data_IF_298559451435
#
_entry.id   IF_298559451435
#
_cell.length_a   1.000
_cell.length_b   1.000
_cell.length_c   1.000
_cell.angle_alpha   90.00
_cell.angle_beta   90.00
_cell.angle_gamma   90.00
#
_symmetry.space_group_name_H-M   'P 1'
#
loop_
_entity.id
_entity.type
_entity.pdbx_description
1 polymer ?
#
# COMPACT_ATOMS: atom_id res chain seq x y z
N UNK A 1 10.00 18.96 13.43
CA UNK A 1 9.49 17.66 12.14
C UNK A 1 8.77 16.54 12.85
N UNK A 2 9.07 15.80 13.34
CA UNK A 2 8.18 14.40 14.18
C UNK A 2 6.94 14.97 15.20
N UNK A 3 6.51 16.06 15.01
CA UNK A 3 5.50 16.25 15.49
C UNK A 3 4.24 16.85 14.37
N UNK A 4 5.18 17.05 13.52
CA UNK A 4 4.39 17.46 11.62
C UNK A 4 4.20 16.63 11.33
N UNK A 5 5.13 15.37 11.20
CA UNK A 5 4.82 13.96 10.31
C UNK A 5 3.98 13.19 10.98
N UNK A 6 3.83 13.48 12.84
CA UNK A 6 2.96 12.56 13.75
C UNK A 6 1.37 13.27 13.60
N UNK A 7 0.86 14.52 13.24
CA UNK A 7 -0.08 15.21 13.00
C UNK A 7 -1.03 14.28 13.06
N UNK A 8 -1.20 13.73 11.11
CA UNK A 8 -2.12 13.49 10.35
C UNK A 8 -2.49 12.23 11.29
N UNK A 9 -1.12 10.91 12.12
CA UNK A 9 -1.77 9.89 12.34
C UNK A 9 -2.37 10.11 13.48
N UNK A 10 -2.43 11.21 14.45
CA UNK A 10 -2.99 11.50 15.68
C UNK A 10 -4.39 11.94 15.49
N UNK A 11 -4.58 12.66 14.49
CA UNK A 11 -5.78 12.97 13.58
C UNK A 11 -6.52 11.37 13.32
N UNK A 12 -6.09 10.69 12.88
CA UNK A 12 -6.92 9.81 12.16
C UNK A 12 -6.97 8.79 13.29
N UNK A 13 -6.24 8.58 14.46
CA UNK A 13 -6.46 8.20 15.57
C UNK A 13 -8.10 8.62 16.64
N UNK A 14 -8.07 9.89 16.47
CA UNK A 14 -8.92 10.71 16.96
C UNK A 14 -10.39 10.44 16.51
N UNK A 15 -10.04 10.42 14.51
CA UNK A 15 -11.01 10.65 13.99
C UNK A 15 -11.54 8.57 13.78
N UNK A 16 -11.27 8.00 14.08
CA UNK A 16 -11.61 6.84 14.67
C UNK A 16 -12.40 6.57 15.44
N UNK A 17 -12.03 7.36 16.59
CA UNK A 17 -13.15 7.44 17.85
C UNK A 17 -14.27 7.65 17.51
N UNK A 18 -14.68 9.13 16.46
CA UNK A 18 -15.61 9.29 16.51
C UNK A 18 -17.00 9.37 15.87
N UNK A 19 -18.19 9.41 16.09
CA UNK A 19 -19.39 9.30 15.37
C UNK A 19 -19.55 9.88 14.03
N UNK A 20 -20.23 9.37 12.85
CA UNK A 20 -20.17 10.09 11.55
C UNK A 20 -20.72 11.24 11.31
N UNK A 21 -21.16 11.57 12.54
CA UNK A 21 -21.88 13.11 12.31
C UNK A 21 -20.93 14.38 13.14
N UNK A 22 -19.87 13.77 13.68
CA UNK A 22 -18.81 14.55 14.47
C UNK A 22 -17.77 14.60 13.57
N UNK A 23 -17.63 14.23 12.62
CA UNK A 23 -16.12 13.96 12.09
C UNK A 23 -15.89 14.95 11.00
N UNK A 24 -17.25 15.81 10.56
CA UNK A 24 -17.05 17.19 10.04
C UNK A 24 -16.94 17.72 10.63
N UNK A 25 -17.86 18.29 11.93
CA UNK A 25 -18.46 19.14 12.16
C UNK A 25 -17.75 19.45 13.82
N UNK A 26 -17.38 18.82 13.77
CA UNK A 26 -16.32 18.42 15.63
C UNK A 26 -15.27 19.51 15.36
N UNK A 27 -14.99 19.99 17.16
CA UNK A 27 -13.25 20.06 17.17
C UNK A 27 -12.03 18.89 16.71
N UNK A 28 -11.37 19.11 16.20
CA UNK A 28 -10.16 18.22 15.59
C UNK A 28 -9.60 17.23 16.57
N UNK A 29 -9.72 17.52 17.87
CA UNK A 29 -9.26 16.96 19.24
C UNK A 29 -10.30 16.74 20.39
N UNK A 30 -11.63 17.40 20.08
CA UNK A 30 -12.61 16.84 20.73
C UNK A 30 -12.95 15.42 21.06
N UNK A 31 -13.37 14.91 22.21
CA UNK A 31 -13.74 13.53 22.28
C UNK A 31 -15.36 13.07 22.59
N UNK A 32 -15.85 14.50 21.67
CA UNK A 32 -17.55 14.60 22.00
C UNK A 32 -18.04 13.09 20.66
N UNK A 33 -19.03 12.35 21.59
CA UNK A 33 -19.43 11.38 20.26
C UNK A 33 -18.54 10.48 20.03
N UNK A 34 -17.58 9.57 21.51
CA UNK A 34 -16.86 8.86 21.17
C UNK A 34 -17.87 7.56 20.92
N UNK A 35 -17.51 6.67 20.11
CA UNK A 35 -18.04 5.62 19.73
C UNK A 35 -17.36 4.36 19.04
N UNK A 36 -16.24 4.12 19.41
CA UNK A 36 -14.55 3.17 18.91
C UNK A 36 -16.09 1.81 18.89
N UNK A 37 -16.31 1.75 19.92
CA UNK A 37 -17.05 0.75 19.45
C UNK A 37 -18.08 0.08 18.57
N UNK A 38 -18.79 1.18 18.53
CA UNK A 38 -20.00 1.06 17.38
C UNK A 38 -19.35 0.90 15.68
N UNK A 39 -18.01 2.37 16.00
CA UNK A 39 -17.39 2.13 14.89
C UNK A 39 -16.26 0.66 14.82
N UNK A 40 -16.34 0.12 14.99
CA UNK A 40 -15.46 -1.18 15.15
C UNK A 40 -16.77 -2.24 14.85
N UNK A 41 -17.62 -2.31 15.69
CA UNK A 41 -18.78 -3.08 15.22
C UNK A 41 -19.43 -2.93 13.53
N UNK A 42 -19.07 -2.04 13.52
CA UNK A 42 -19.55 -1.46 12.22
C UNK A 42 -18.70 -2.15 10.81
N UNK A 43 -17.65 -1.92 11.67
CA UNK A 43 -16.19 -2.58 10.25
C UNK A 43 -16.79 -3.90 10.36
N UNK A 44 -16.91 -4.63 11.51
CA UNK A 44 -17.24 -6.39 11.37
C UNK A 44 -18.58 -6.79 10.98
N UNK A 45 -19.58 -5.73 10.84
CA UNK A 45 -20.72 -5.98 10.26
C UNK A 45 -20.89 -5.84 8.66
N UNK A 46 -20.02 -4.80 8.30
CA UNK A 46 -20.17 -4.29 7.36
C UNK A 46 -19.84 -5.38 6.00
N UNK A 47 -21.32 -5.33 5.18
CA UNK A 47 -21.34 -6.55 4.10
C UNK A 47 -21.02 -8.08 4.91
N UNK A 48 -21.29 -8.00 5.91
CA UNK A 48 -21.64 -9.59 6.44
C UNK A 48 -19.49 -9.69 6.56
N UNK A 49 -18.99 -8.71 7.06
CA UNK A 49 -17.54 -9.19 7.22
C UNK A 49 -16.60 -9.22 6.13
N UNK A 50 -17.15 -8.06 5.14
CA UNK A 50 -16.40 -8.47 4.39
C UNK A 50 -14.61 -7.90 4.28
N UNK A 51 -14.92 -6.44 4.94
CA UNK A 51 -13.96 -5.65 5.15
C UNK A 51 -12.92 -6.82 5.75
N UNK A 52 -12.83 -7.67 6.76
CA UNK A 52 -11.61 -8.74 6.98
C UNK A 52 -10.90 -9.79 6.35
N UNK A 53 -11.83 -10.20 5.19
CA UNK A 53 -11.26 -10.50 3.50
C UNK A 53 -10.68 -9.58 2.67
N UNK A 54 -10.99 -8.41 2.48
CA UNK A 54 -10.54 -7.53 1.76
C UNK A 54 -8.85 -7.27 2.93
N UNK A 55 -8.64 -6.91 4.22
CA UNK A 55 -7.67 -6.40 4.75
C UNK A 55 -6.97 -8.07 4.42
N UNK A 56 -7.29 -9.11 4.67
CA UNK A 56 -6.13 -10.25 4.38
C UNK A 56 -6.01 -10.39 3.36
N UNK A 57 -6.60 -10.65 2.31
CA UNK A 57 -6.40 -10.29 0.58
C UNK A 57 -4.75 -9.27 0.27
N UNK A 58 -5.18 -7.78 0.89
CA UNK A 58 -4.50 -6.90 1.44
C UNK A 58 -2.88 -7.22 1.37
N UNK A 59 -3.11 -7.89 2.89
CA UNK A 59 -2.32 -8.25 3.40
C UNK A 59 -1.40 -9.60 2.60
N UNK A 60 -1.83 -10.53 2.19
CA UNK A 60 -1.43 -11.25 1.61
C UNK A 60 -0.96 -11.19 0.46
N UNK A 61 -1.37 -10.22 -0.49
CA UNK A 61 -1.14 -10.00 -1.91
C UNK A 61 0.08 -9.12 -1.68
N UNK A 62 0.02 -7.93 -0.53
CA UNK A 62 1.20 -7.49 0.01
C UNK A 62 2.62 -8.03 0.62
N UNK A 63 2.39 -9.26 1.23
CA UNK A 63 3.42 -10.20 2.13
C UNK A 63 4.37 -10.88 0.93
N UNK A 64 2.86 -11.41 0.24
CA UNK A 64 3.67 -12.41 -1.31
C UNK A 64 4.33 -11.78 -2.00
N UNK A 65 4.13 -10.25 -2.94
CA UNK A 65 4.81 -9.42 -3.26
C UNK A 65 6.31 -9.12 -2.80
N UNK A 66 6.22 -8.69 -1.69
CA UNK A 66 7.07 -8.07 -1.12
C UNK A 66 8.35 -9.03 -0.52
N UNK A 67 7.52 -10.44 -0.22
CA UNK A 67 8.69 -11.32 -0.55
C UNK A 67 9.21 -11.65 -1.86
N UNK A 68 8.76 -12.20 -2.84
CA UNK A 68 9.11 -12.73 -4.06
C UNK A 68 9.85 -11.40 -4.61
N UNK A 69 9.42 -10.24 -4.60
CA UNK A 69 10.43 -8.97 -4.81
C UNK A 69 11.70 -8.65 -4.23
N UNK A 70 11.44 -9.13 -2.92
CA UNK A 70 13.36 -9.07 -2.10
C UNK A 70 13.68 -10.21 -2.34
N UNK A 71 13.40 -11.37 -2.80
CA UNK A 71 14.43 -12.37 -3.07
C UNK A 71 15.29 -12.04 -4.63
N UNK A 72 14.09 -11.55 -5.60
CA UNK A 72 15.14 -11.81 -7.21
C UNK A 72 15.93 -10.15 -6.68
N UNK A 73 15.43 -9.17 -5.75
CA UNK A 73 16.18 -7.90 -6.04
C UNK A 73 17.73 -8.38 -5.37
N UNK A 74 16.94 -8.82 -3.80
CA UNK A 74 18.26 -9.75 -3.42
C UNK A 74 19.76 -10.66 -4.84
N UNK A 75 19.01 -11.54 -4.82
CA UNK A 75 19.48 -12.01 -6.02
C UNK A 75 20.34 -11.55 -7.33
N UNK A 76 19.80 -10.35 -7.70
CA UNK A 76 19.80 -9.23 -8.78
C UNK A 76 21.03 -8.20 -8.11
N UNK A 77 20.80 -7.68 -7.25
CA UNK A 77 21.93 -7.17 -6.25
C UNK A 77 23.55 -7.79 -6.14
N UNK A 78 23.00 -9.15 -5.63
CA UNK A 78 24.46 -10.27 -5.47
C UNK A 78 25.08 -9.97 -6.32
N UNK A 79 24.50 -10.46 -7.72
CA UNK A 79 25.21 -10.17 -9.16
C UNK A 79 25.82 -9.23 -9.66
N UNK A 80 24.82 -8.27 -9.09
CA UNK A 80 25.40 -6.79 -9.66
C UNK A 80 26.93 -6.01 -8.81
N UNK A 81 26.54 -6.79 -7.86
CA UNK A 81 27.94 -6.42 -6.69
C UNK A 81 29.22 -7.28 -6.59
N UNK A 82 28.75 -8.71 -6.53
CA UNK A 82 30.29 -9.85 -6.95
C UNK A 82 30.47 -9.96 -8.10
N UNK A 83 30.04 -9.88 -9.00
CA UNK A 83 30.71 -10.73 -10.26
C UNK A 83 30.61 -9.19 -10.94
N UNK A 84 31.76 -9.41 -12.10
CA UNK A 84 32.44 -8.61 -13.23
C UNK A 84 32.32 -9.22 -14.45
N UNK A 85 31.20 -8.40 -15.13
CA UNK A 85 30.83 -9.04 -16.37
C UNK A 85 29.96 -7.50 -17.42
N UNK A 86 30.53 -8.02 -18.82
CA UNK A 86 30.27 -7.00 -19.72
C UNK A 86 29.16 -6.54 -20.11
N UNK A 87 29.27 -4.98 -20.05
CA UNK A 87 27.53 -4.43 -19.86
C UNK A 87 27.15 -4.38 -18.76
N UNK A 88 27.41 -4.54 -17.48
CA UNK A 88 26.75 -4.06 -15.73
C UNK A 88 26.33 -2.72 -15.97
N UNK A 89 27.00 -1.59 -16.57
CA UNK A 89 26.65 -0.54 -16.14
C UNK A 89 25.49 0.12 -17.15
N UNK A 90 25.39 -0.41 -18.48
CA UNK A 90 24.06 -0.65 -19.20
C UNK A 90 22.67 -1.24 -18.82
N UNK A 91 22.74 -2.47 -18.22
CA UNK A 91 21.76 -3.08 -17.26
C UNK A 91 21.39 -2.23 -16.24
N UNK A 92 22.38 -2.01 -15.60
CA UNK A 92 21.71 -0.97 -14.35
C UNK A 92 21.50 0.21 -14.59
N UNK A 93 21.79 0.71 -15.37
CA UNK A 93 20.97 2.00 -16.67
C UNK A 93 19.42 2.02 -16.43
N UNK A 94 19.19 0.69 -17.53
CA UNK A 94 17.98 0.16 -17.70
C UNK A 94 16.87 -0.42 -17.08
N UNK A 95 17.54 -0.97 -15.35
CA UNK A 95 16.80 -1.02 -14.38
C UNK A 95 16.32 0.24 -13.64
N UNK A 96 16.97 1.30 -13.53
CA UNK A 96 16.78 3.11 -13.17
C UNK A 96 16.05 3.66 -14.43
N UNK A 97 15.88 2.86 -15.69
CA UNK A 97 15.09 3.41 -16.87
C UNK A 97 13.64 3.70 -15.92
N UNK A 98 13.62 1.74 -15.90
CA UNK A 98 11.98 1.62 -15.35
C UNK A 98 11.70 1.79 -14.14
N UNK A 99 12.65 2.10 -13.11
CA UNK A 99 11.96 3.02 -11.85
C UNK A 99 11.43 4.32 -12.41
N UNK A 100 11.76 4.80 -13.60
CA UNK A 100 11.20 6.36 -13.45
C UNK A 100 10.23 6.16 -14.31
N UNK A 101 9.71 4.93 -14.40
CA UNK A 101 8.37 4.98 -15.31
C UNK A 101 7.29 5.34 -13.96
N UNK A 102 6.53 6.20 -14.45
CA UNK A 102 5.46 6.22 -13.81
C UNK A 102 3.95 5.05 -13.82
N UNK A 103 3.82 4.95 -12.64
CA UNK A 103 3.19 3.45 -12.65
C UNK A 103 1.83 4.01 -13.08
N UNK A 104 1.49 5.02 -13.21
CA UNK A 104 -0.23 5.08 -14.20
C UNK A 104 0.02 5.37 -15.58
N UNK A 105 0.89 5.13 -16.43
CA UNK A 105 1.49 4.80 -17.44
C UNK A 105 1.15 3.65 -17.99
N UNK A 106 2.05 2.79 -17.37
CA UNK A 106 1.97 1.01 -17.63
C UNK A 106 0.87 0.50 -16.65
N UNK A 107 -0.36 1.05 -15.65
CA UNK A 107 -1.46 0.51 -15.72
C UNK A 107 -2.15 0.02 -17.07
N UNK A 108 -2.41 1.06 -18.07
CA UNK A 108 -2.75 0.32 -19.41
C UNK A 108 -2.54 -0.57 -20.08
N UNK A 109 -0.98 -0.88 -20.38
CA UNK A 109 0.38 -1.50 -20.59
C UNK A 109 -0.47 -3.02 -20.36
N UNK A 110 -0.46 -3.06 -19.03
CA UNK A 110 -1.05 -4.05 -17.93
C UNK A 110 -2.08 -5.29 -18.01
N UNK A 111 -3.13 -4.02 -17.88
CA UNK A 111 -4.93 -4.28 -18.37
C UNK A 111 -4.73 -5.01 -19.87
N UNK A 112 -4.19 -4.54 -20.85
CA UNK A 112 -3.98 -5.19 -21.81
C UNK A 112 -3.37 -6.77 -21.97
N UNK A 113 -2.44 -6.37 -21.15
CA UNK A 113 -1.51 -7.68 -21.61
C UNK A 113 -2.26 -9.18 -20.32
N UNK A 114 -3.35 -8.84 -19.63
CA UNK A 114 -3.62 -9.12 -18.64
C UNK A 114 -4.77 -10.22 -19.08
N UNK A 115 -6.08 -9.17 -20.53
CA UNK A 115 -6.28 -9.58 -21.03
C UNK A 115 -5.84 -10.61 -22.45
N UNK A 116 -4.68 -10.45 -22.59
CA UNK A 116 -3.91 -11.01 -23.44
C UNK A 116 -3.85 -12.71 -23.26
N UNK A 117 -3.74 -13.00 -21.66
CA UNK A 117 -3.44 -13.94 -21.04
C UNK A 117 -4.28 -14.32 -20.39
N UNK A 118 -5.81 -13.97 -21.14
CA UNK A 118 -6.98 -14.49 -20.48
C UNK A 118 -7.13 -14.62 -18.73
N UNK A 119 -6.28 -13.84 -18.19
CA UNK A 119 -6.19 -13.49 -16.70
C UNK A 119 -7.26 -12.87 -15.97
N UNK A 120 -7.81 -11.98 -17.06
CA UNK A 120 -9.03 -11.01 -16.43
C UNK A 120 -9.52 -11.14 -18.22
#
# INVERSE_FOLDING_TARGET
AAVYALFPLVWLVTAATKDAGNILGGNVFSSEGFSLGDNLSALTDYEGGLYFRWYLNSLLYAGAGALGCSLVSVAAGYAFDKYVFRGKEKLFAMVLLGVLLPSTALSLPLYLLAVKTHTV
#
